data_IF_736058847118
#
_entry.id   IF_736058847118
#
_cell.length_a   1.000
_cell.length_b   1.000
_cell.length_c   1.000
_cell.angle_alpha   90.00
_cell.angle_beta   90.00
_cell.angle_gamma   90.00
#
_symmetry.space_group_name_H-M   'P 1'
#
loop_
_entity.id
_entity.type
_entity.pdbx_description
1 polymer ?
#
# COMPACT_ATOMS: atom_id res chain seq x y z
N UNK A 1 -4.46 23.90 22.24
CA UNK A 1 -5.40 23.17 21.83
C UNK A 1 -5.18 23.26 20.47
N UNK A 2 -4.68 22.24 19.32
CA UNK A 2 -4.75 22.68 17.52
C UNK A 2 -6.19 22.28 17.63
N UNK A 3 -6.91 22.89 16.57
CA UNK A 3 -8.34 22.86 16.11
C UNK A 3 -7.92 22.27 15.20
N UNK A 4 -7.78 20.93 14.92
CA UNK A 4 -7.79 20.23 13.20
C UNK A 4 -9.15 20.63 12.82
N UNK A 5 -9.04 21.27 11.20
CA UNK A 5 -10.29 21.30 10.28
C UNK A 5 -10.08 20.23 9.81
N UNK A 6 -11.33 19.44 10.20
CA UNK A 6 -11.03 18.23 9.07
C UNK A 6 -11.83 18.53 8.08
N UNK A 7 -11.73 18.12 7.11
CA UNK A 7 -12.76 18.04 5.47
C UNK A 7 -13.80 17.86 5.84
N UNK A 8 -15.24 18.73 5.79
CA UNK A 8 -16.30 18.07 5.89
C UNK A 8 -16.85 16.33 5.39
N UNK A 9 -16.01 16.00 4.79
CA UNK A 9 -16.59 14.56 4.01
C UNK A 9 -15.99 13.63 3.71
N UNK A 10 -14.60 13.63 4.70
CA UNK A 10 -14.11 12.29 4.83
C UNK A 10 -14.62 10.76 6.09
N UNK A 11 -14.89 10.03 5.36
CA UNK A 11 -15.60 8.93 6.18
C UNK A 11 -13.86 7.75 6.12
N UNK A 12 -13.93 8.36 7.70
CA UNK A 12 -12.69 7.30 8.61
C UNK A 12 -13.55 6.06 8.99
N UNK A 13 -12.56 4.56 8.58
CA UNK A 13 -12.90 3.42 8.82
C UNK A 13 -12.10 3.25 10.41
N UNK A 14 -12.98 3.15 11.65
CA UNK A 14 -12.23 3.07 13.05
C UNK A 14 -12.50 1.99 13.51
N UNK A 15 -11.87 1.26 14.40
CA UNK A 15 -11.91 -0.20 14.39
C UNK A 15 -13.54 -0.59 15.70
N UNK A 16 -14.19 0.25 16.06
CA UNK A 16 -15.71 0.30 17.10
C UNK A 16 -16.59 0.84 16.93
N UNK A 17 -16.68 2.29 15.48
CA UNK A 17 -18.14 2.16 15.08
C UNK A 17 -18.02 3.61 14.55
N UNK A 18 -18.92 2.71 13.44
CA UNK A 18 -19.27 3.50 11.80
C UNK A 18 -20.19 4.75 12.25
N UNK A 19 -19.00 5.96 12.64
CA UNK A 19 -19.80 7.14 12.83
C UNK A 19 -19.74 8.09 11.50
N UNK A 20 -20.72 8.50 11.20
CA UNK A 20 -21.39 9.33 10.16
C UNK A 20 -20.11 10.47 10.07
N UNK A 21 -19.59 10.60 9.38
CA UNK A 21 -19.07 12.38 8.84
C UNK A 21 -19.69 13.21 8.69
N UNK A 22 -20.26 14.22 10.01
CA UNK A 22 -21.32 15.56 9.81
C UNK A 22 -20.30 16.58 10.70
N UNK A 23 -19.38 17.03 10.54
CA UNK A 23 -19.26 18.54 10.34
C UNK A 23 -19.22 19.33 10.13
N UNK A 24 -20.72 19.55 9.50
CA UNK A 24 -21.08 20.92 8.50
C UNK A 24 -20.97 22.07 9.46
N UNK A 25 -19.51 23.03 9.30
CA UNK A 25 -19.38 24.41 9.87
C UNK A 25 -20.93 25.08 9.04
N UNK A 26 -20.81 26.02 10.12
CA UNK A 26 -22.97 26.09 9.78
C UNK A 26 -22.92 27.19 9.00
N UNK A 27 -22.10 27.85 8.55
CA UNK A 27 -21.78 28.71 7.40
C UNK A 27 -21.37 28.08 5.96
N UNK A 28 -22.13 27.51 5.27
CA UNK A 28 -21.72 26.68 4.42
C UNK A 28 -22.68 27.64 3.40
N UNK A 29 -22.17 28.29 1.90
CA UNK A 29 -22.71 28.56 0.75
C UNK A 29 -23.53 27.30 -0.23
N UNK A 30 -24.07 27.35 -0.89
CA UNK A 30 -24.66 26.32 -2.51
C UNK A 30 -23.29 26.11 -2.55
N UNK A 31 -22.30 26.78 -3.02
CA UNK A 31 -21.37 26.70 -3.81
C UNK A 31 -20.33 25.66 -2.86
N UNK A 32 -19.84 25.81 -1.87
CA UNK A 32 -19.36 24.74 -0.42
C UNK A 32 -20.31 23.40 -0.74
N UNK A 33 -21.46 23.35 -0.84
CA UNK A 33 -22.31 22.08 -0.28
C UNK A 33 -22.24 21.38 -1.73
N UNK A 34 -22.03 21.89 -2.83
CA UNK A 34 -22.26 21.24 -4.35
C UNK A 34 -20.72 20.48 -4.42
N UNK A 35 -19.63 21.63 -3.97
CA UNK A 35 -18.49 21.00 -4.37
C UNK A 35 -17.94 19.75 -3.11
N UNK A 36 -18.66 19.74 -2.34
CA UNK A 36 -18.44 18.56 -1.06
C UNK A 36 -19.60 17.51 -1.93
N UNK A 37 -20.51 17.35 -2.47
CA UNK A 37 -21.33 16.15 -3.18
C UNK A 37 -20.41 16.11 -4.18
N UNK A 38 -19.46 16.94 -4.93
CA UNK A 38 -18.75 16.05 -5.92
C UNK A 38 -17.44 15.63 -5.67
N UNK A 39 -17.10 15.77 -4.92
CA UNK A 39 -16.06 15.48 -4.22
C UNK A 39 -16.87 13.90 -3.45
N UNK A 40 -17.75 13.64 -3.03
CA UNK A 40 -17.80 12.42 -2.57
C UNK A 40 -18.32 11.43 -3.59
N UNK A 41 -19.00 11.81 -4.76
CA UNK A 41 -19.27 11.05 -5.96
C UNK A 41 -18.19 9.75 -6.43
N UNK A 42 -16.76 10.43 -6.04
CA UNK A 42 -15.97 9.45 -7.10
C UNK A 42 -15.67 8.28 -6.05
N UNK A 43 -15.24 8.71 -4.48
CA UNK A 43 -15.50 7.45 -3.73
C UNK A 43 -16.26 6.74 -3.44
N UNK A 44 -17.70 7.20 -3.84
CA UNK A 44 -19.23 6.44 -4.22
C UNK A 44 -19.39 5.40 -5.11
N UNK A 45 -18.10 5.61 -6.34
CA UNK A 45 -17.92 4.89 -7.36
C UNK A 45 -17.31 4.07 -7.26
N UNK A 46 -16.28 4.27 -6.33
CA UNK A 46 -15.00 3.26 -6.34
C UNK A 46 -14.73 2.32 -5.44
N UNK A 47 -16.00 2.41 -4.39
CA UNK A 47 -16.68 1.31 -3.20
C UNK A 47 -17.38 0.41 -4.10
N UNK A 48 -16.80 -1.38 -3.98
CA UNK A 48 -17.41 -2.28 -4.10
C UNK A 48 -19.00 -2.81 -3.12
N UNK A 49 -19.89 -2.03 -3.06
CA UNK A 49 -20.87 -1.57 -2.23
C UNK A 49 -22.00 -1.55 -3.41
N UNK A 50 -22.69 -1.87 -4.72
CA UNK A 50 -23.50 -2.03 -5.79
C UNK A 50 -24.70 -0.81 -5.41
N UNK A 51 -24.92 -1.65 -3.83
CA UNK A 51 -26.49 -1.03 -3.53
C UNK A 51 -26.31 0.68 -2.79
N UNK A 52 -24.89 0.92 -2.10
CA UNK A 52 -24.54 1.53 -0.90
C UNK A 52 -24.27 2.92 -2.61
N UNK A 53 -23.43 3.06 -3.80
CA UNK A 53 -22.90 3.14 -4.72
C UNK A 53 -24.57 3.95 -5.18
N UNK A 54 -25.26 2.84 -5.65
CA UNK A 54 -26.46 3.22 -6.43
C UNK A 54 -27.62 4.39 -5.55
N UNK A 55 -27.52 3.74 -4.67
CA UNK A 55 -28.50 4.55 -3.60
C UNK A 55 -28.48 5.91 -3.14
N UNK A 56 -26.89 5.76 -2.89
CA UNK A 56 -25.48 7.06 -2.53
C UNK A 56 -25.67 7.90 -3.49
N UNK A 57 -25.36 7.82 -4.77
CA UNK A 57 -25.26 8.53 -6.09
C UNK A 57 -27.25 9.22 -5.98
N UNK A 58 -28.00 8.20 -5.74
CA UNK A 58 -29.75 8.83 -5.94
C UNK A 58 -29.64 10.19 -4.62
N UNK A 59 -29.40 9.62 -3.79
CA UNK A 59 -29.39 10.56 -2.38
C UNK A 59 -28.77 12.30 -2.46
N UNK A 60 -27.55 11.93 -3.37
CA UNK A 60 -26.93 13.12 -3.52
C UNK A 60 -27.10 13.98 -4.64
N UNK A 61 -27.85 12.96 -5.87
CA UNK A 61 -28.34 13.70 -6.92
C UNK A 61 -29.78 14.23 -6.37
N UNK A 62 -30.47 13.65 -5.31
CA UNK A 62 -31.63 14.35 -5.21
C UNK A 62 -31.45 16.01 -4.39
N UNK A 63 -29.91 15.98 -3.78
CA UNK A 63 -29.58 16.99 -2.81
C UNK A 63 -28.92 18.14 -3.58
N UNK A 64 -28.53 17.85 -5.11
CA UNK A 64 -28.00 18.33 -5.88
C UNK A 64 -29.15 19.45 -6.71
N UNK A 65 -30.42 18.59 -7.04
CA UNK A 65 -31.95 19.31 -7.42
C UNK A 65 -32.50 20.17 -6.38
N UNK A 66 -31.99 20.03 -5.33
CA UNK A 66 -33.18 20.43 -4.07
C UNK A 66 -32.35 22.19 -4.03
N UNK A 67 -30.80 22.38 -3.86
CA UNK A 67 -30.59 23.15 -4.08
C UNK A 67 -30.27 23.71 -5.11
N UNK A 68 -30.63 23.18 -6.35
CA UNK A 68 -30.40 24.38 -7.70
C UNK A 68 -31.51 24.70 -7.93
N UNK A 69 -32.60 24.14 -7.06
CA UNK A 69 -34.08 24.93 -6.78
C UNK A 69 -34.48 25.91 -6.01
N UNK A 70 -33.93 25.87 -4.72
CA UNK A 70 -33.74 26.19 -3.58
C UNK A 70 -33.29 27.94 -3.32
N UNK A 71 -31.66 27.46 -3.93
CA UNK A 71 -30.86 28.57 -4.18
C UNK A 71 -30.69 29.06 -5.41
N UNK A 72 -30.92 29.97 -5.59
CA UNK A 72 -30.16 30.81 -6.57
C UNK A 72 -28.67 31.17 -7.05
N UNK A 73 -27.90 31.96 -5.89
CA UNK A 73 -26.57 32.08 -6.28
C UNK A 73 -25.85 31.04 -5.69
N UNK A 74 -24.66 30.63 -6.07
CA UNK A 74 -23.52 30.25 -5.05
C UNK A 74 -23.15 30.70 -4.24
N UNK A 75 -23.39 31.86 -3.76
CA UNK A 75 -23.09 32.22 -2.06
C UNK A 75 -24.25 32.52 -1.44
N UNK A 76 -25.39 32.07 -1.82
CA UNK A 76 -26.55 31.99 -1.00
C UNK A 76 -26.75 30.64 0.25
N UNK A 77 -26.44 31.08 1.58
CA UNK A 77 -26.64 30.21 2.69
C UNK A 77 -27.52 29.35 2.77
N UNK A 78 -26.87 28.21 3.93
CA UNK A 78 -28.13 27.31 3.60
C UNK A 78 -28.76 27.88 5.10
N UNK A 79 -30.33 27.31 5.08
CA UNK A 79 -31.04 27.45 6.28
C UNK A 79 -30.63 26.28 7.17
N UNK A 80 -31.66 26.12 8.26
CA UNK A 80 -31.48 25.06 9.01
C UNK A 80 -32.72 23.76 8.33
N UNK A 81 -33.29 23.91 7.14
CA UNK A 81 -34.43 22.89 6.91
C UNK A 81 -33.06 22.26 5.17
N UNK A 82 -32.31 22.94 4.85
CA UNK A 82 -31.18 22.20 3.98
C UNK A 82 -30.61 21.32 4.67
N UNK A 83 -29.67 22.07 5.81
CA UNK A 83 -28.99 20.95 6.78
C UNK A 83 -29.68 19.61 6.94
N UNK A 84 -31.06 19.82 7.45
CA UNK A 84 -31.89 18.69 7.90
C UNK A 84 -31.98 18.12 6.73
N UNK A 85 -31.84 18.50 5.16
CA UNK A 85 -32.50 17.51 3.85
C UNK A 85 -30.60 16.52 3.89
N UNK A 86 -29.37 17.39 4.00
CA UNK A 86 -28.29 16.84 4.36
C UNK A 86 -28.12 15.48 5.05
N UNK A 87 -28.38 15.97 5.93
CA UNK A 87 -28.20 14.99 7.80
C UNK A 87 -29.27 13.76 6.75
N UNK A 88 -30.27 14.07 6.72
CA UNK A 88 -31.06 12.98 5.80
C UNK A 88 -30.82 11.95 5.02
N UNK A 89 -29.95 12.55 3.85
CA UNK A 89 -29.44 11.85 2.50
C UNK A 89 -27.87 10.96 3.26
N UNK A 90 -27.23 11.50 4.09
CA UNK A 90 -26.09 11.30 4.96
C UNK A 90 -26.31 10.06 5.44
N UNK A 91 -27.53 9.94 6.42
CA UNK A 91 -28.19 8.77 6.96
C UNK A 91 -28.82 7.94 6.53
N UNK A 92 -29.08 7.87 5.21
CA UNK A 92 -29.72 7.03 4.00
C UNK A 92 -28.49 6.13 3.40
N UNK A 93 -26.78 7.14 3.12
CA UNK A 93 -26.38 6.39 2.56
C UNK A 93 -25.53 5.55 4.01
N UNK A 94 -25.26 5.90 4.71
CA UNK A 94 -24.55 5.46 5.88
C UNK A 94 -25.27 4.21 6.33
N UNK A 95 -26.83 4.20 6.83
CA UNK A 95 -27.35 3.16 7.04
C UNK A 95 -27.73 2.22 5.77
N UNK A 96 -27.51 2.32 4.91
CA UNK A 96 -27.21 1.51 3.85
C UNK A 96 -25.80 1.25 3.47
N UNK A 97 -25.02 1.58 3.21
CA UNK A 97 -23.59 1.31 3.36
C UNK A 97 -23.26 0.46 4.75
N UNK A 98 -23.61 0.63 6.13
CA UNK A 98 -23.39 -0.70 7.05
C UNK A 98 -24.36 -1.63 6.90
N UNK A 99 -25.52 -1.81 6.03
CA UNK A 99 -26.15 -2.70 5.93
C UNK A 99 -25.60 -3.50 4.93
N UNK A 100 -24.63 -3.76 3.87
CA UNK A 100 -24.12 -4.15 3.38
C UNK A 100 -23.18 -4.51 3.31
N UNK A 101 -21.67 -3.66 4.33
CA UNK A 101 -20.90 -3.92 5.20
C UNK A 101 -21.19 -5.14 6.50
N UNK A 102 -21.99 -5.63 6.71
CA UNK A 102 -22.56 -6.64 7.48
C UNK A 102 -22.60 -7.87 6.67
N UNK A 103 -22.67 -8.18 5.14
CA UNK A 103 -22.52 -8.94 4.31
C UNK A 103 -21.51 -9.68 4.28
N UNK A 104 -19.63 -8.54 4.29
CA UNK A 104 -18.43 -8.91 4.05
C UNK A 104 -17.75 -9.28 5.11
N UNK A 105 -16.60 -10.10 5.47
CA UNK A 105 -16.00 -10.08 6.55
C UNK A 105 -14.77 -9.26 6.28
N UNK A 106 -14.63 -8.14 7.34
CA UNK A 106 -13.42 -7.83 7.53
C UNK A 106 -12.11 -7.98 8.00
N UNK A 107 -11.14 -8.14 7.00
CA UNK A 107 -9.89 -8.68 7.64
C UNK A 107 -9.39 -7.45 8.11
N UNK A 108 -8.91 -7.08 9.56
CA UNK A 108 -8.39 -5.98 9.82
C UNK A 108 -7.19 -6.70 10.24
N UNK A 109 -5.67 -6.24 9.60
CA UNK A 109 -4.38 -7.04 9.88
C UNK A 109 -4.04 -6.29 11.38
N UNK A 110 -3.12 -6.59 11.99
CA UNK A 110 -2.23 -6.15 13.65
C UNK A 110 -1.91 -4.95 13.00
N UNK A 111 -1.57 -3.74 13.76
CA UNK A 111 -1.16 -2.52 13.49
C UNK A 111 0.64 -2.12 14.32
N UNK A 112 0.31 -4.11 14.85
CA UNK A 112 1.98 -3.53 15.63
C UNK A 112 3.32 -4.19 14.67
N UNK A 113 3.31 -3.70 13.34
CA UNK A 113 4.59 -4.42 12.47
C UNK A 113 5.31 -3.37 12.60
N UNK A 114 6.63 -3.20 12.28
CA UNK A 114 7.89 -2.42 12.15
C UNK A 114 7.52 -1.28 11.02
N UNK A 115 6.71 -1.92 10.10
CA UNK A 115 6.75 -1.05 8.72
C UNK A 115 5.20 -0.46 8.81
N UNK A 116 4.77 0.71 7.92
CA UNK A 116 3.37 1.39 7.73
C UNK A 116 2.69 -0.09 6.83
N UNK A 117 1.76 -0.32 7.05
CA UNK A 117 0.91 -0.87 6.62
C UNK A 117 0.32 -0.26 5.20
N UNK A 118 0.07 0.87 5.07
CA UNK A 118 -0.31 1.60 3.81
C UNK A 118 1.24 1.90 2.60
N UNK A 119 2.01 1.52 3.48
CA UNK A 119 3.10 1.44 2.36
C UNK A 119 3.79 -0.63 2.17
N UNK A 120 3.25 -0.69 3.03
CA UNK A 120 3.38 -2.43 2.92
C UNK A 120 2.28 -3.12 1.46
N UNK A 121 1.30 -2.39 1.70
CA UNK A 121 0.22 -2.57 1.14
C UNK A 121 0.11 -1.83 -0.95
N UNK A 122 0.60 -0.94 -0.38
CA UNK A 122 0.10 -0.38 -1.73
C UNK A 122 2.00 0.80 -2.39
N UNK A 123 2.83 1.08 -1.09
CA UNK A 123 3.63 2.25 -1.52
C UNK A 123 5.13 1.19 -1.47
N UNK A 124 5.13 0.06 -1.84
CA UNK A 124 6.34 -0.75 -1.40
C UNK A 124 7.92 -0.11 -1.92
N UNK A 125 7.75 0.50 -3.02
CA UNK A 125 8.41 1.19 -3.33
C UNK A 125 9.31 2.62 -2.33
N UNK A 126 8.59 2.89 -1.16
CA UNK A 126 9.44 3.14 0.03
C UNK A 126 9.72 2.44 0.98
N UNK A 127 9.61 1.46 1.31
CA UNK A 127 10.34 0.64 1.74
C UNK A 127 11.69 0.54 1.22
N UNK A 128 11.69 0.05 0.09
CA UNK A 128 13.10 -0.25 -0.20
C UNK A 128 14.02 0.86 -0.82
N UNK A 129 12.95 2.15 -0.74
CA UNK A 129 13.59 3.54 -1.32
C UNK A 129 13.22 3.40 -2.83
N UNK A 130 12.72 4.57 -3.54
CA UNK A 130 12.49 4.78 -4.51
C UNK A 130 13.41 4.54 -5.61
N UNK A 131 14.27 4.82 -5.78
CA UNK A 131 15.64 4.54 -6.88
C UNK A 131 16.17 3.27 -6.78
N UNK A 132 16.03 2.94 -5.79
CA UNK A 132 16.24 1.31 -5.90
C UNK A 132 15.59 0.28 -6.26
N UNK A 133 14.25 0.59 -5.88
CA UNK A 133 13.18 -0.08 -6.31
C UNK A 133 12.56 0.18 -7.85
N UNK A 134 13.13 0.68 -8.13
CA UNK A 134 13.19 1.65 -9.78
C UNK A 134 14.18 0.63 -10.67
N UNK A 135 15.00 0.28 -9.99
CA UNK A 135 16.31 -0.58 -10.46
C UNK A 135 16.04 -1.91 -10.53
N UNK A 136 14.69 -2.68 -10.19
CA UNK A 136 14.72 -3.59 -10.28
C UNK A 136 14.19 -4.22 -11.68
N UNK A 137 14.73 -5.54 -11.60
CA UNK A 137 13.39 -6.11 -12.80
C UNK A 137 12.20 -6.39 -12.20
N UNK A 138 11.31 -6.04 -14.04
CA UNK A 138 9.88 -6.24 -13.21
C UNK A 138 9.64 -7.49 -12.75
N UNK A 139 10.12 -8.60 -12.99
CA UNK A 139 10.23 -9.70 -11.94
C UNK A 139 10.56 -9.39 -10.52
N UNK A 140 11.41 -8.92 -10.26
CA UNK A 140 11.95 -8.77 -8.99
C UNK A 140 10.54 -7.31 -8.14
N UNK A 141 10.63 -6.78 -9.17
CA UNK A 141 9.61 -5.41 -8.48
C UNK A 141 8.44 -6.02 -8.13
N UNK A 142 7.38 -6.93 -9.11
CA UNK A 142 6.66 -7.88 -8.65
C UNK A 142 6.71 -8.67 -7.35
N UNK A 143 7.84 -9.44 -7.32
CA UNK A 143 7.92 -10.49 -6.08
C UNK A 143 8.39 -9.40 -5.13
N UNK A 144 9.19 -8.18 -4.89
CA UNK A 144 8.84 -7.53 -3.86
C UNK A 144 7.95 -6.77 -2.97
N UNK A 145 6.84 -6.32 -4.31
CA UNK A 145 5.57 -5.97 -4.06
C UNK A 145 4.61 -6.89 -3.25
N UNK A 146 4.65 -7.94 -3.76
CA UNK A 146 3.85 -9.39 -3.66
C UNK A 146 3.91 -9.94 -1.74
N UNK A 147 5.82 -9.67 -1.59
CA UNK A 147 5.72 -9.96 -0.47
C UNK A 147 5.70 -9.02 0.55
N UNK A 148 5.65 -7.58 0.36
CA UNK A 148 5.55 -6.36 1.69
C UNK A 148 3.98 -7.02 1.73
N UNK A 149 2.61 -6.73 0.32
CA UNK A 149 1.82 -7.25 0.73
C UNK A 149 1.06 -8.71 1.18
N UNK A 150 2.35 -9.75 1.32
CA UNK A 150 1.79 -10.91 2.34
C UNK A 150 2.56 -10.81 3.58
N UNK A 151 3.08 -9.72 3.93
CA UNK A 151 3.40 -9.13 5.03
C UNK A 151 2.31 -8.43 5.87
N UNK A 152 1.55 -7.65 4.90
CA UNK A 152 0.79 -6.73 5.90
C UNK A 152 -0.57 -7.81 5.81
N UNK A 153 -0.56 -8.65 5.16
CA UNK A 153 -1.89 -9.79 5.37
C UNK A 153 -1.88 -10.89 6.17
N UNK A 154 -0.51 -10.86 6.83
CA UNK A 154 0.05 -11.57 7.88
C UNK A 154 0.18 -13.09 7.24
N UNK A 155 0.09 -13.21 5.83
CA UNK A 155 1.02 -14.46 5.22
C UNK A 155 2.45 -14.31 5.49
N UNK A 156 3.22 -14.64 6.36
CA UNK A 156 4.38 -14.50 6.81
C UNK A 156 5.69 -15.21 6.18
N UNK A 157 5.13 -16.65 5.86
CA UNK A 157 5.94 -17.91 5.05
C UNK A 157 6.10 -17.18 3.75
N UNK A 158 4.51 -16.95 3.15
CA UNK A 158 4.86 -16.41 2.14
C UNK A 158 5.58 -14.60 1.58
N UNK A 159 5.23 -13.95 2.04
CA UNK A 159 6.19 -12.61 2.23
C UNK A 159 7.63 -13.55 2.12
N UNK A 160 8.21 -14.31 2.88
CA UNK A 160 10.01 -14.75 2.99
C UNK A 160 9.88 -15.50 1.94
N UNK A 161 9.03 -16.48 1.09
CA UNK A 161 9.22 -16.71 -0.36
C UNK A 161 9.51 -15.63 -1.65
N UNK A 162 8.58 -14.40 -1.50
CA UNK A 162 8.62 -13.40 -2.44
C UNK A 162 9.93 -12.68 -1.93
N UNK A 163 10.28 -12.00 -1.01
CA UNK A 163 11.45 -11.35 -0.81
C UNK A 163 12.69 -11.94 -0.57
N UNK A 164 12.61 -13.20 -0.67
CA UNK A 164 14.06 -14.30 -1.21
C UNK A 164 14.11 -14.06 -2.73
N UNK A 165 12.47 -14.53 -3.54
CA UNK A 165 13.01 -14.52 -4.88
C UNK A 165 13.73 -12.67 -5.50
N UNK A 166 12.48 -12.19 -5.10
CA UNK A 166 13.29 -10.82 -5.38
C UNK A 166 14.37 -10.54 -5.16
N UNK A 167 15.22 -11.16 -4.11
CA UNK A 167 16.96 -10.85 -4.00
C UNK A 167 17.47 -11.93 -4.99
N UNK A 168 17.23 -12.96 -4.94
CA UNK A 168 18.01 -13.68 -5.50
C UNK A 168 17.69 -13.43 -7.02
N UNK A 169 16.82 -12.50 -7.98
CA UNK A 169 16.82 -12.19 -9.27
C UNK A 169 18.14 -10.99 -9.28
N UNK A 170 17.84 -10.07 -8.44
CA UNK A 170 18.64 -9.01 -8.19
C UNK A 170 20.41 -9.63 -8.25
N UNK A 171 20.57 -10.62 -7.94
CA UNK A 171 21.91 -11.59 -7.66
C UNK A 171 22.28 -11.68 -8.80
N UNK A 172 21.09 -12.36 -9.35
CA UNK A 172 21.29 -12.80 -10.82
C UNK A 172 21.39 -11.95 -11.72
N UNK A 173 20.82 -10.62 -11.75
CA UNK A 173 21.44 -9.67 -12.82
C UNK A 173 22.64 -8.89 -12.33
N UNK A 174 22.86 -8.90 -11.52
CA UNK A 174 24.42 -8.63 -11.08
C UNK A 174 25.34 -9.31 -11.95
N UNK A 175 25.05 -10.72 -11.47
CA UNK A 175 25.98 -11.71 -11.67
C UNK A 175 25.91 -11.55 -13.66
N UNK A 176 25.35 -11.49 -14.21
CA UNK A 176 24.53 -11.36 -15.40
C UNK A 176 25.68 -10.41 -16.31
N UNK A 177 25.77 -8.99 -15.24
CA UNK A 177 26.42 -7.71 -15.56
C UNK A 177 27.93 -8.06 -15.61
N UNK A 178 28.08 -8.90 -14.86
CA UNK A 178 29.83 -8.85 -14.40
C UNK A 178 30.76 -10.18 -14.81
N UNK A 179 29.78 -11.30 -14.54
CA UNK A 179 30.53 -12.62 -14.86
C UNK A 179 29.80 -13.16 -16.33
N UNK A 180 31.06 -14.19 -17.20
CA UNK A 180 30.31 -14.66 -17.88
C UNK A 180 29.77 -16.49 -17.49
N UNK A 181 28.48 -16.20 -18.33
CA UNK A 181 28.66 -17.10 -17.88
C UNK A 181 26.42 -17.85 -17.83
N UNK A 182 25.93 -18.67 -17.55
CA UNK A 182 24.48 -18.74 -17.82
C UNK A 182 24.02 -18.39 -16.01
N UNK A 183 23.64 -17.61 -15.56
CA UNK A 183 23.29 -17.29 -14.47
C UNK A 183 21.96 -18.01 -13.61
N UNK A 184 20.77 -18.21 -15.20
CA UNK A 184 19.57 -18.58 -14.64
C UNK A 184 19.93 -20.64 -14.57
N UNK A 185 20.73 -21.19 -14.78
CA UNK A 185 20.84 -22.18 -14.11
C UNK A 185 21.67 -22.10 -12.98
N UNK A 186 22.21 -21.36 -12.16
CA UNK A 186 22.92 -21.64 -11.15
C UNK A 186 22.37 -21.20 -9.73
N UNK A 187 22.44 -21.79 -8.98
CA UNK A 187 21.78 -22.10 -7.34
C UNK A 187 22.66 -20.41 -7.17
N UNK A 188 21.46 -20.05 -5.83
CA UNK A 188 22.21 -18.56 -5.23
C UNK A 188 23.27 -19.19 -4.75
N UNK A 189 23.70 -20.23 -3.83
CA UNK A 189 25.06 -20.05 -3.50
C UNK A 189 26.21 -20.32 -4.92
N UNK A 190 26.09 -20.97 -5.71
CA UNK A 190 26.89 -20.51 -7.11
C UNK A 190 26.89 -18.81 -7.18
N UNK A 191 26.18 -17.92 -7.82
CA UNK A 191 26.01 -16.84 -7.94
C UNK A 191 26.78 -16.44 -6.94
N UNK A 192 26.30 -16.01 -5.56
CA UNK A 192 27.39 -15.79 -4.53
C UNK A 192 28.85 -15.62 -4.81
N UNK A 193 29.37 -17.35 -4.67
CA UNK A 193 30.57 -17.35 -4.93
C UNK A 193 31.00 -17.13 -6.05
N UNK A 194 30.64 -16.87 -7.24
CA UNK A 194 31.23 -16.77 -8.39
C UNK A 194 31.17 -15.16 -8.55
N UNK A 195 30.91 -14.48 -7.63
CA UNK A 195 30.53 -13.05 -7.34
C UNK A 195 31.75 -12.38 -6.70
N UNK A 196 32.33 -13.49 -5.63
CA UNK A 196 32.85 -13.11 -4.65
C UNK A 196 34.82 -13.77 -5.70
N UNK A 197 34.23 -14.75 -6.12
CA UNK A 197 35.52 -14.95 -6.83
C UNK A 197 36.16 -13.98 -8.18
N UNK A 198 35.02 -13.41 -8.20
CA UNK A 198 35.80 -12.35 -9.77
C UNK A 198 35.26 -10.94 -8.73
N UNK A 199 36.15 -10.72 -7.53
CA UNK A 199 36.05 -9.85 -6.89
C UNK A 199 35.22 -8.66 -7.29
N UNK A 200 33.48 -8.75 -7.73
CA UNK A 200 32.67 -7.97 -7.56
C UNK A 200 31.63 -7.61 -6.55
N UNK A 201 31.81 -8.53 -5.60
CA UNK A 201 31.39 -8.46 -4.12
C UNK A 201 32.67 -8.22 -3.01
N UNK A 202 32.81 -7.62 -2.45
CA UNK A 202 33.78 -7.79 -0.94
C UNK A 202 33.49 -8.79 0.08
N UNK A 203 34.26 -8.85 0.63
CA UNK A 203 34.23 -9.91 1.60
C UNK A 203 32.88 -9.99 2.60
N UNK A 204 32.34 -8.62 2.81
CA UNK A 204 31.29 -8.93 4.13
C UNK A 204 30.05 -8.63 3.42
N UNK A 205 29.83 -8.14 2.14
CA UNK A 205 28.36 -8.27 0.96
C UNK A 205 28.66 -10.01 0.86
N UNK A 206 29.67 -10.62 0.50
CA UNK A 206 29.26 -11.98 0.32
C UNK A 206 29.04 -12.48 1.92
N UNK A 207 29.26 -12.47 2.70
CA UNK A 207 29.00 -12.66 4.17
C UNK A 207 27.28 -12.51 4.34
N UNK A 208 27.39 -11.28 4.00
CA UNK A 208 25.53 -10.77 4.28
C UNK A 208 24.55 -12.08 3.35
N UNK A 209 25.11 -12.27 2.10
CA UNK A 209 24.50 -12.81 1.06
C UNK A 209 24.49 -14.10 1.65
N UNK A 210 25.79 -15.14 2.14
CA UNK A 210 25.54 -16.06 2.23
C UNK A 210 25.22 -16.90 3.63
N UNK A 211 24.80 -15.63 4.50
CA UNK A 211 23.85 -15.46 6.18
C UNK A 211 22.88 -15.43 5.24
N UNK A 212 21.87 -14.83 4.57
CA UNK A 212 20.48 -14.87 4.30
C UNK A 212 20.33 -15.96 3.50
N UNK A 213 21.36 -17.04 2.65
CA UNK A 213 21.51 -18.17 1.88
C UNK A 213 20.96 -19.34 3.19
N UNK A 214 22.01 -19.46 4.00
CA UNK A 214 22.38 -20.54 5.01
C UNK A 214 20.79 -20.12 5.93
N UNK A 215 20.41 -19.15 6.42
CA UNK A 215 19.35 -19.17 7.15
C UNK A 215 18.14 -18.67 7.31
N UNK A 216 18.06 -18.73 5.77
CA UNK A 216 16.46 -17.95 5.63
C UNK A 216 16.34 -18.62 4.19
N UNK A 217 17.04 -18.38 2.98
CA UNK A 217 16.99 -18.83 2.00
C UNK A 217 16.58 -20.56 1.81
N UNK A 218 17.82 -20.98 2.18
CA UNK A 218 17.40 -22.81 2.30
C UNK A 218 16.23 -23.04 3.08
N UNK A 219 16.19 -22.82 4.28
CA UNK A 219 15.22 -23.21 5.03
C UNK A 219 13.45 -23.13 4.95
N UNK A 220 13.60 -22.08 3.95
CA UNK A 220 12.07 -21.50 3.03
C UNK A 220 11.95 -22.66 2.44
N UNK A 221 12.85 -23.31 1.71
CA UNK A 221 12.25 -24.19 0.84
C UNK A 221 12.04 -25.40 1.07
N UNK A 222 11.64 -25.37 2.46
CA UNK A 222 11.31 -26.98 3.30
C UNK A 222 9.91 -26.41 3.24
N UNK A 223 9.04 -27.50 3.27
CA UNK A 223 7.70 -27.67 3.96
C UNK A 223 7.48 -27.26 5.37
N UNK A 224 8.19 -27.62 6.61
CA UNK A 224 8.17 -27.27 7.82
C UNK A 224 8.54 -26.01 8.00
N UNK A 225 9.13 -25.21 7.41
CA UNK A 225 9.33 -24.00 7.63
C UNK A 225 8.46 -23.27 7.74
N UNK A 226 7.93 -22.55 8.60
CA UNK A 226 6.98 -21.19 9.03
C UNK A 226 7.37 -20.24 9.73
N UNK A 227 6.93 -19.06 9.24
CA UNK A 227 7.88 -17.44 9.30
C UNK A 227 6.50 -17.07 10.39
N UNK A 228 7.21 -16.43 11.18
CA UNK A 228 6.52 -15.22 12.23
C UNK A 228 6.59 -13.89 11.53
N UNK A 229 5.53 -13.33 12.52
CA UNK A 229 6.25 -11.54 11.83
C UNK A 229 7.00 -11.19 12.34
N UNK A 230 7.70 -11.34 13.12
CA UNK A 230 8.94 -10.98 13.08
C UNK A 230 10.20 -11.40 12.83
N UNK A 231 10.28 -12.33 12.69
CA UNK A 231 11.44 -12.90 11.25
C UNK A 231 10.94 -13.01 10.09
N UNK A 232 9.82 -12.38 9.75
CA UNK A 232 9.53 -11.79 7.93
C UNK A 232 9.99 -10.46 7.96
N UNK A 233 9.64 -9.80 9.04
CA UNK A 233 10.38 -8.49 9.12
C UNK A 233 11.55 -8.08 9.05
N UNK A 234 12.00 -9.21 10.13
CA UNK A 234 14.39 -9.31 9.76
C UNK A 234 14.69 -9.40 8.37
N UNK A 235 13.61 -10.78 8.00
CA UNK A 235 14.05 -10.75 6.56
C UNK A 235 14.14 -9.44 5.66
N UNK A 236 13.01 -9.17 5.69
CA UNK A 236 12.81 -7.82 4.60
C UNK A 236 14.00 -6.82 5.22
N UNK A 237 14.22 -6.52 6.37
CA UNK A 237 15.29 -5.75 6.56
C UNK A 237 16.17 -6.01 6.24
N UNK A 238 16.83 -7.65 5.92
CA UNK A 238 18.18 -7.47 5.21
C UNK A 238 18.13 -8.12 4.25
N UNK A 239 17.03 -8.68 3.58
CA UNK A 239 16.86 -8.02 2.08
C UNK A 239 17.04 -6.72 1.52
N UNK A 240 16.36 -5.82 1.87
CA UNK A 240 16.66 -4.56 1.74
C UNK A 240 17.97 -3.86 1.80
N UNK A 241 18.76 -4.04 2.84
CA UNK A 241 20.27 -4.10 3.26
C UNK A 241 21.08 -4.52 1.89
N UNK A 242 20.91 -5.69 1.83
CA UNK A 242 21.78 -6.62 0.35
C UNK A 242 21.61 -6.16 -1.23
N UNK A 243 20.24 -5.88 -0.94
CA UNK A 243 19.38 -5.00 -2.33
C UNK A 243 19.89 -3.73 -2.46
N UNK A 244 20.39 -2.99 -1.52
CA UNK A 244 20.52 -1.44 -2.02
C UNK A 244 22.21 -1.52 -2.07
N UNK A 245 22.63 -2.22 -1.11
CA UNK A 245 24.06 -2.48 -1.34
C UNK A 245 25.01 -3.01 -2.78
N UNK A 246 23.89 -4.41 -3.42
CA UNK A 246 24.36 -4.54 -4.31
C UNK A 246 24.06 -3.85 -5.42
N UNK A 247 23.02 -2.40 -5.84
CA UNK A 247 22.63 -1.69 -6.46
C UNK A 247 23.49 -0.42 -6.09
N UNK A 248 24.42 -0.08 -4.98
CA UNK A 248 26.04 0.09 -4.99
C UNK A 248 27.16 -0.27 -6.01
N UNK A 249 26.91 -1.35 -6.30
CA UNK A 249 27.91 -2.10 -6.56
C UNK A 249 28.03 -2.04 -8.46
N UNK A 250 26.42 -1.74 -8.83
CA UNK A 250 26.92 -1.18 -10.35
C UNK A 250 27.39 0.27 -10.44
N UNK A 251 28.30 -0.03 -10.83
CA UNK A 251 28.62 1.40 -11.39
C UNK A 251 28.23 1.71 -12.56
N UNK A 252 26.93 2.50 -12.33
CA UNK A 252 26.54 3.19 -13.46
C UNK A 252 25.81 4.55 -13.26
N UNK A 253 27.20 5.03 -12.30
CA UNK A 253 27.67 6.69 -12.85
C UNK A 253 28.16 6.96 -14.22
N UNK A 254 27.13 6.37 -14.90
CA UNK A 254 27.64 7.58 -16.84
C UNK A 254 26.67 8.57 -17.20
N UNK A 255 26.11 9.15 -15.78
CA UNK A 255 25.53 10.57 -15.74
C UNK A 255 25.68 11.25 -14.53
N UNK A 256 26.84 11.53 -13.92
CA UNK A 256 27.43 12.72 -13.06
C UNK A 256 28.79 13.19 -14.05
N UNK A 257 28.02 13.87 -15.04
CA UNK A 257 29.18 14.61 -15.74
C UNK A 257 28.80 16.20 -15.21
#
# INVERSE_FOLDING_TARGET
MKQVRLDPFMIYATNDSYFTVAVMDKDLTKKDVLHHIDSLREPLNDIDFDYTNKIGISELDGLVHLFNNELENDDDELTDQHYKSIDKAIYAISSIMQAEMDDYTLFSPSDNKKFKLIDLQNNSENILGVEVFERLSPLAQFDFKEGCKCLAFECYTASAFHILRATEDVIKEIYKSHVDGDADRKTWGNLIHGLKDNEIVSQRVFNHLDYIREHYRNPTNHPERQYSCSESENLLGLCIEVISVLFCIKGLDSDCG
#
